data_IF_491198451377
#
_entry.id   IF_491198451377
#
_cell.length_a   1.000
_cell.length_b   1.000
_cell.length_c   1.000
_cell.angle_alpha   90.00
_cell.angle_beta   90.00
_cell.angle_gamma   90.00
#
_symmetry.space_group_name_H-M   'P 1'
#
loop_
_entity.id
_entity.type
_entity.pdbx_description
1 polymer ?
#
# COMPACT_ATOMS: atom_id res chain seq x y z
N UNK A 1 0.80 -4.12 17.14
CA UNK A 1 1.34 -3.52 17.06
C UNK A 1 0.73 -2.85 15.42
N UNK A 2 0.43 -1.70 15.49
CA UNK A 2 0.03 -0.89 14.30
C UNK A 2 0.83 -0.51 13.11
N UNK A 3 0.57 -0.98 11.45
CA UNK A 3 1.45 -0.37 10.80
C UNK A 3 1.57 0.57 10.22
N UNK A 4 2.92 0.71 9.33
CA UNK A 4 3.07 2.65 8.87
C UNK A 4 2.38 2.27 7.13
N UNK A 5 2.67 3.65 7.33
CA UNK A 5 1.95 3.71 5.53
C UNK A 5 3.59 3.56 4.58
N UNK A 6 3.29 2.80 3.63
CA UNK A 6 4.23 2.62 3.13
C UNK A 6 4.99 1.12 3.70
N UNK A 7 4.76 0.25 4.37
CA UNK A 7 5.22 -0.68 5.01
C UNK A 7 5.12 -2.15 4.05
N UNK A 8 5.94 -2.79 3.60
CA UNK A 8 5.77 -3.85 2.70
C UNK A 8 6.12 -5.03 3.75
N UNK A 9 5.21 -5.97 3.81
CA UNK A 9 4.95 -7.46 4.27
C UNK A 9 4.61 -8.46 3.31
N UNK A 10 5.05 -9.79 3.74
CA UNK A 10 4.39 -10.86 3.05
C UNK A 10 2.95 -11.11 3.92
N UNK A 11 2.13 -11.31 2.68
CA UNK A 11 0.81 -12.23 2.87
C UNK A 11 0.37 -13.60 2.59
N UNK A 12 -0.12 -14.80 2.74
CA UNK A 12 -0.38 -15.85 2.38
C UNK A 12 -1.60 -15.78 1.90
N UNK A 13 -2.50 -14.98 1.95
CA UNK A 13 -4.05 -14.67 1.31
C UNK A 13 -3.56 -14.47 -0.37
N UNK A 14 -4.83 -14.45 -0.98
CA UNK A 14 -4.62 -14.31 -2.27
C UNK A 14 -5.63 -12.62 -2.78
N UNK A 15 -5.27 -11.94 -1.37
CA UNK A 15 -6.25 -10.59 -1.64
C UNK A 15 -5.40 -9.63 -0.68
N UNK A 16 -6.06 -8.24 -1.24
CA UNK A 16 -5.13 -7.07 -0.58
C UNK A 16 -6.07 -6.76 0.72
N UNK A 17 -5.78 -7.13 2.48
CA UNK A 17 -6.68 -6.54 3.16
C UNK A 17 -6.87 -5.27 3.07
N UNK A 18 -8.01 -4.76 3.99
CA UNK A 18 -8.37 -2.96 4.04
C UNK A 18 -7.23 -2.40 4.06
N UNK A 19 -7.08 -1.51 3.88
CA UNK A 19 -6.04 -0.05 3.45
C UNK A 19 -4.18 -0.96 3.40
N UNK A 20 -4.63 -1.86 2.53
CA UNK A 20 -3.25 -2.53 2.12
C UNK A 20 -3.53 -2.99 0.30
N UNK A 21 -2.36 -2.58 -0.21
CA UNK A 21 -2.55 -2.94 -1.57
C UNK A 21 -1.64 -3.77 -2.11
N UNK A 22 -1.46 -4.95 -3.00
CA UNK A 22 -0.95 -5.53 -3.80
C UNK A 22 0.38 -5.02 -4.62
N UNK A 23 1.86 -5.35 -4.09
CA UNK A 23 2.91 -4.69 -4.70
C UNK A 23 3.06 -5.32 -6.04
N UNK A 24 2.15 -5.25 -7.27
CA UNK A 24 1.88 -5.72 -8.08
C UNK A 24 2.60 -4.86 -9.60
N UNK A 25 3.14 -3.91 -9.36
CA UNK A 25 2.48 -2.82 -10.72
C UNK A 25 1.56 -2.12 -11.12
N UNK A 26 0.59 -2.19 -10.30
CA UNK A 26 -0.90 -1.54 -10.37
C UNK A 26 -0.67 -0.51 -10.41
N UNK A 27 -1.61 0.81 -11.22
CA UNK A 27 -1.38 2.14 -11.04
C UNK A 27 -2.33 3.02 -10.51
N UNK A 28 -2.10 3.78 -9.34
CA UNK A 28 -2.69 4.09 -8.08
C UNK A 28 -2.63 5.54 -8.34
N UNK A 29 -3.81 6.20 -7.94
CA UNK A 29 -4.06 7.52 -8.06
C UNK A 29 -3.47 8.48 -7.18
N UNK A 30 -2.66 9.22 -6.96
CA UNK A 30 -2.26 10.09 -6.45
C UNK A 30 -2.72 11.03 -5.71
N UNK A 31 -3.82 11.65 -5.97
CA UNK A 31 -4.88 12.41 -4.98
C UNK A 31 -5.24 11.81 -4.29
N UNK A 32 -5.56 10.53 -4.79
CA UNK A 32 -6.44 9.55 -3.50
C UNK A 32 -5.16 9.09 -2.21
N UNK A 33 -4.12 8.71 -2.67
CA UNK A 33 -2.69 8.29 -1.97
C UNK A 33 -1.52 9.55 -1.72
N UNK A 34 -2.03 10.74 -1.70
CA UNK A 34 -1.31 11.62 -1.15
C UNK A 34 -0.10 10.91 -0.72
N UNK A 35 -0.77 10.96 1.01
CA UNK A 35 0.80 10.19 2.41
C UNK A 35 1.28 9.22 1.85
N UNK A 36 0.66 8.31 1.18
CA UNK A 36 1.90 7.28 0.67
C UNK A 36 2.70 7.81 -0.25
N UNK A 37 2.63 8.55 -1.49
CA UNK A 37 3.09 8.96 -2.32
C UNK A 37 4.23 10.64 -1.83
N UNK A 38 3.99 11.38 -0.93
CA UNK A 38 4.55 12.22 0.03
C UNK A 38 5.67 11.24 0.72
N UNK A 39 5.94 9.54 0.73
CA UNK A 39 6.82 9.08 1.68
C UNK A 39 7.38 8.66 0.29
N UNK A 40 6.69 7.97 -0.62
CA UNK A 40 7.68 7.11 -2.04
C UNK A 40 8.44 7.85 -2.33
N UNK A 41 7.88 9.43 -3.27
CA UNK A 41 8.58 10.43 -3.58
C UNK A 41 8.84 10.25 -4.69
#
# INVERSE_FOLDING_TARGET
MEPFIGQIIMFGGNFAPRGWALCNGQLMSIVQYQALFSILG
#
